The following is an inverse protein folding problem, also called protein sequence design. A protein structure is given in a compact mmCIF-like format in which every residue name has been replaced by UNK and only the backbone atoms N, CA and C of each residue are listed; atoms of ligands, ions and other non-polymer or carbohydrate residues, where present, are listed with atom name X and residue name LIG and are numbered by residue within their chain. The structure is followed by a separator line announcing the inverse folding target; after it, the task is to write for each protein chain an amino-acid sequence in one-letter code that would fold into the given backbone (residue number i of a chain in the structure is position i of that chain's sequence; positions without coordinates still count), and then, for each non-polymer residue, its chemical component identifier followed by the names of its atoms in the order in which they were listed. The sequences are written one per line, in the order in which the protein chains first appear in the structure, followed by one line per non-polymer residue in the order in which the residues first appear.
data_IF_004870330813
#
_entry.id   IF_004870330813
#
_cell.length_a   1.000
_cell.length_b   1.000
_cell.length_c   1.000
_cell.angle_alpha   90.00
_cell.angle_beta   90.00
_cell.angle_gamma   90.00
#
_symmetry.space_group_name_H-M   'P 1'
#
loop_
_entity.id
_entity.type
_entity.pdbx_description
1 polymer ?
#
# COMPACT_ATOMS: atom_id res chain seq x y z
N UNK A 1 19.27 -83.99 16.83
CA UNK A 1 19.76 -83.60 18.00
C UNK A 1 19.46 -82.09 17.17
N UNK A 2 18.82 -81.02 17.98
CA UNK A 2 18.48 -79.65 17.79
C UNK A 2 17.73 -78.95 16.83
N UNK A 3 16.34 -79.13 16.78
CA UNK A 3 15.42 -77.88 17.43
C UNK A 3 16.35 -76.75 17.45
N UNK A 4 15.56 -75.88 16.63
CA UNK A 4 14.78 -74.22 16.79
C UNK A 4 14.36 -73.72 16.03
N UNK A 5 12.59 -73.32 16.84
CA UNK A 5 11.65 -72.62 16.45
C UNK A 5 12.09 -71.40 16.68
N UNK A 6 11.93 -70.43 15.58
CA UNK A 6 11.41 -69.17 16.14
C UNK A 6 10.36 -68.17 14.81
N UNK A 7 9.06 -67.95 15.76
CA UNK A 7 9.02 -66.43 16.99
C UNK A 7 8.66 -65.43 15.40
N UNK A 8 7.18 -65.67 15.37
CA UNK A 8 6.47 -64.43 14.60
C UNK A 8 6.44 -63.24 15.63
N UNK A 9 7.30 -62.25 14.78
CA UNK A 9 7.11 -60.68 15.53
C UNK A 9 6.02 -59.48 14.34
N UNK A 10 5.11 -59.51 15.13
CA UNK A 10 3.85 -58.77 14.25
C UNK A 10 4.25 -57.34 14.51
N UNK A 11 5.15 -56.75 13.48
CA UNK A 11 5.46 -55.24 13.73
C UNK A 11 4.13 -54.49 13.57
N UNK A 12 3.44 -54.05 14.57
CA UNK A 12 2.69 -52.82 14.97
C UNK A 12 3.11 -51.47 14.52
N UNK A 13 3.11 -51.24 13.09
CA UNK A 13 3.45 -49.63 12.22
C UNK A 13 1.87 -48.76 12.60
N UNK A 14 2.58 -48.18 13.64
CA UNK A 14 2.13 -46.92 14.34
C UNK A 14 1.82 -46.11 13.58
N UNK A 15 0.98 -45.61 12.84
CA UNK A 15 0.75 -44.54 11.85
C UNK A 15 0.32 -43.70 12.95
N UNK A 16 1.20 -42.33 13.56
CA UNK A 16 0.78 -41.40 13.75
C UNK A 16 0.33 -40.06 12.31
N UNK A 17 -1.37 -40.37 12.67
CA UNK A 17 -2.05 -39.41 12.29
C UNK A 17 -1.40 -37.87 12.72
N UNK A 18 -0.04 -37.60 12.10
CA UNK A 18 -0.48 -35.87 12.09
C UNK A 18 -1.62 -35.81 12.11
N UNK A 19 -2.09 -34.96 12.70
CA UNK A 19 -3.39 -34.00 12.10
C UNK A 19 -2.42 -32.42 11.60
N UNK A 20 -2.67 -32.72 10.45
CA UNK A 20 -2.45 -31.73 9.87
C UNK A 20 -3.13 -30.79 9.92
N UNK A 21 -2.46 -29.72 11.24
CA UNK A 21 -2.74 -28.07 11.34
C UNK A 21 -2.61 -27.26 9.74
N UNK A 22 -4.02 -27.49 9.33
CA UNK A 22 -3.79 -26.46 7.98
C UNK A 22 -3.50 -25.08 8.51
N UNK A 23 -2.12 -24.69 8.53
CA UNK A 23 -1.94 -23.27 8.53
C UNK A 23 -2.49 -22.81 7.47
N UNK A 24 -2.72 -21.46 7.49
CA UNK A 24 -2.78 -20.35 6.23
C UNK A 24 -1.48 -20.96 5.57
N UNK A 25 -1.52 -20.93 4.06
CA UNK A 25 -0.45 -20.52 3.43
C UNK A 25 0.20 -19.60 3.31
N UNK A 26 1.31 -19.80 3.71
CA UNK A 26 2.39 -18.40 4.22
C UNK A 26 2.21 -17.47 2.32
N UNK A 27 2.23 -17.67 1.74
CA UNK A 27 2.26 -16.74 0.45
C UNK A 27 0.66 -16.24 0.39
N UNK A 28 -0.44 -16.89 0.81
CA UNK A 28 -1.47 -16.28 0.60
C UNK A 28 -1.82 -15.27 1.51
N UNK A 29 -0.86 -15.55 2.90
CA UNK A 29 -0.96 -14.20 3.34
C UNK A 29 0.05 -12.96 3.21
N UNK A 30 0.93 -13.58 2.07
CA UNK A 30 1.87 -12.11 2.26
C UNK A 30 1.04 -11.84 0.97
N UNK A 31 0.49 -12.47 0.20
CA UNK A 31 0.02 -11.90 -0.88
C UNK A 31 -1.52 -10.98 -0.60
N UNK A 32 -1.69 -11.34 0.52
CA UNK A 32 -3.29 -10.29 1.22
C UNK A 32 -2.34 -9.17 1.29
N UNK A 33 -1.57 -9.43 2.43
CA UNK A 33 -0.91 -7.51 3.18
C UNK A 33 -0.36 -7.15 1.92
N UNK A 34 0.39 -7.77 0.55
CA UNK A 34 0.66 -6.78 -0.35
C UNK A 34 -0.06 -5.96 -1.34
N UNK A 35 -1.57 -6.99 -1.43
CA UNK A 35 -2.95 -6.73 -2.00
C UNK A 35 -3.24 -5.68 -1.06
N UNK A 36 -3.60 -5.42 0.08
CA UNK A 36 -4.34 -4.63 1.38
C UNK A 36 -4.16 -3.78 1.79
N UNK A 37 -2.23 -3.56 1.55
CA UNK A 37 -1.89 -2.15 1.46
C UNK A 37 -2.08 -1.45 0.48
N UNK A 38 -1.86 -1.95 -0.60
CA UNK A 38 -2.11 -1.28 -1.77
C UNK A 38 -3.50 -0.38 -2.13
N UNK A 39 -4.25 -1.50 -1.68
CA UNK A 39 -5.44 -0.72 -1.74
C UNK A 39 -6.08 0.26 -0.99
N UNK A 40 -5.68 -0.02 0.32
CA UNK A 40 -5.48 1.06 1.82
C UNK A 40 -5.04 2.10 1.17
N UNK A 41 -3.48 2.24 0.66
CA UNK A 41 -2.92 3.40 0.13
C UNK A 41 -4.02 4.52 -1.03
N UNK A 42 -4.27 3.34 -2.32
CA UNK A 42 -4.91 3.96 -3.13
C UNK A 42 -6.22 4.38 -2.86
N UNK A 43 -6.94 3.83 -1.87
CA UNK A 43 -8.25 4.39 -1.29
C UNK A 43 -8.20 5.70 -0.52
N UNK A 44 -7.22 5.64 0.53
CA UNK A 44 -6.80 6.39 1.38
C UNK A 44 -6.25 7.90 0.69
N UNK A 45 -5.83 8.06 -0.08
CA UNK A 45 -5.48 8.69 -1.40
C UNK A 45 -6.76 9.19 -2.43
N UNK A 46 -7.41 8.50 -2.73
CA UNK A 46 -8.25 8.91 -2.67
C UNK A 46 -9.95 9.89 -2.35
N UNK A 47 -9.83 9.13 -1.07
CA UNK A 47 -10.60 9.67 0.22
C UNK A 47 -10.02 11.46 0.11
N UNK A 48 -8.69 11.38 0.87
CA UNK A 48 -8.28 12.53 1.26
C UNK A 48 -8.25 13.85 -0.44
N UNK A 49 -7.67 13.12 -1.11
CA UNK A 49 -7.91 14.12 -2.22
C UNK A 49 -9.03 14.64 -2.61
N UNK A 50 -10.14 13.89 -2.63
CA UNK A 50 -11.83 14.44 -2.96
C UNK A 50 -11.95 15.48 -1.84
N UNK A 51 -11.46 15.16 -0.16
CA UNK A 51 -11.94 16.31 0.50
C UNK A 51 -10.73 17.05 0.14
N UNK A 52 -9.72 17.37 0.32
CA UNK A 52 -8.44 18.68 0.12
C UNK A 52 -9.19 19.25 -1.15
N UNK A 53 -9.42 18.77 -2.13
CA UNK A 53 -10.04 19.84 -3.32
C UNK A 53 -11.24 20.11 -3.30
N UNK A 54 -12.37 19.59 -2.45
CA UNK A 54 -13.24 20.32 -2.04
C UNK A 54 -13.10 21.34 -1.27
N UNK A 55 -11.58 21.25 -0.15
CA UNK A 55 -11.23 22.32 0.85
C UNK A 55 -10.99 23.70 0.13
N UNK A 56 -10.15 23.69 -1.36
CA UNK A 56 -9.88 24.24 -2.28
C UNK A 56 -10.73 25.16 -2.88
N UNK A 57 -11.76 25.10 -3.45
CA UNK A 57 -12.83 25.24 -3.64
C UNK A 57 -14.46 25.88 -2.57
N UNK A 58 -13.89 24.84 -1.58
CA UNK A 58 -14.49 26.04 -0.51
C UNK A 58 -13.91 26.73 0.69
N UNK A 59 -14.11 27.95 0.92
CA UNK A 59 -13.23 28.74 2.26
C UNK A 59 -13.47 27.63 3.53
N UNK A 60 -13.01 27.26 4.42
CA UNK A 60 -13.06 27.33 5.96
C UNK A 60 -13.08 25.10 6.00
N UNK A 61 -13.75 24.83 4.49
CA UNK A 61 -13.18 23.23 5.09
C UNK A 61 -11.85 22.47 5.43
N UNK A 62 -11.77 22.23 6.75
CA UNK A 62 -11.10 21.50 7.02
C UNK A 62 -10.89 19.78 6.54
N UNK A 63 -9.39 18.97 6.67
CA UNK A 63 -9.26 17.67 5.87
C UNK A 63 -8.59 17.12 6.51
N UNK A 64 -9.35 15.92 7.26
CA UNK A 64 -9.92 15.10 7.44
C UNK A 64 -11.52 15.79 7.38
N UNK A 65 -12.63 15.39 6.87
CA UNK A 65 -13.61 16.07 7.37
C UNK A 65 -14.66 14.33 8.14
N UNK A 66 -15.49 14.72 8.59
CA UNK A 66 -16.19 13.53 9.17
C UNK A 66 -16.62 12.59 8.47
N UNK A 67 -17.55 12.98 7.46
CA UNK A 67 -17.73 11.82 6.24
C UNK A 67 -16.28 10.98 5.51
N UNK A 68 -14.76 12.00 5.52
CA UNK A 68 -13.74 11.70 5.26
C UNK A 68 -13.29 10.60 6.28
N UNK A 69 -13.25 10.70 7.72
CA UNK A 69 -12.72 10.04 8.64
C UNK A 69 -13.59 8.84 8.63
N UNK A 70 -14.97 8.88 8.56
CA UNK A 70 -15.25 7.42 8.64
C UNK A 70 -14.91 6.92 7.54
N UNK A 71 -14.92 7.20 6.09
CA UNK A 71 -14.52 6.55 4.95
C UNK A 71 -13.06 5.77 4.90
N UNK A 72 -12.03 6.44 5.40
CA UNK A 72 -10.88 6.41 5.98
C UNK A 72 -11.00 4.89 6.95
N UNK A 73 -11.97 4.91 7.96
CA UNK A 73 -12.11 3.92 9.13
C UNK A 73 -12.77 2.91 8.64
N UNK A 74 -13.47 2.97 7.45
CA UNK A 74 -14.03 1.47 6.79
C UNK A 74 -13.01 0.99 6.33
N UNK A 75 -11.91 1.60 5.11
CA UNK A 75 -11.08 1.59 4.51
C UNK A 75 -10.24 0.16 5.39
N UNK A 76 -9.67 1.10 6.30
CA UNK A 76 -8.79 0.03 7.62
C UNK A 76 -9.18 -1.22 8.19
N UNK A 77 -11.13 -1.38 8.44
CA UNK A 77 -12.14 -2.19 8.60
C UNK A 77 -11.87 -3.24 7.70
N UNK A 78 -11.49 -2.75 6.28
CA UNK A 78 -11.43 -3.97 4.86
C UNK A 78 -10.16 -4.43 4.88
N UNK A 79 -8.86 -3.16 5.44
CA UNK A 79 -7.84 -4.10 5.38
C UNK A 79 -7.64 -5.10 6.51
N UNK A 80 -8.50 -5.01 7.54
CA UNK A 80 -8.23 -5.94 8.82
C UNK A 80 -9.04 -6.89 8.45
N UNK A 81 -9.73 -7.33 8.23
CA UNK A 81 -11.00 -8.30 7.64
C UNK A 81 -10.28 -8.88 6.54
N UNK A 82 -9.73 -8.16 5.59
CA UNK A 82 -8.55 -9.11 4.65
C UNK A 82 -7.68 -9.81 5.11
N UNK A 83 -6.87 -9.21 6.17
CA UNK A 83 -5.77 -10.03 7.01
C UNK A 83 -6.33 -11.16 7.76
N UNK A 84 -7.23 -10.89 8.74
CA UNK A 84 -7.63 -11.75 9.22
C UNK A 84 -8.09 -12.91 8.90
N UNK A 85 -8.93 -12.99 7.24
CA UNK A 85 -9.31 -14.15 6.65
C UNK A 85 -7.99 -14.79 6.16
N UNK A 86 -7.04 -14.12 5.62
CA UNK A 86 -6.01 -14.55 5.17
C UNK A 86 -4.39 -14.86 5.72
N UNK A 87 -4.78 -14.54 7.05
CA UNK A 87 -3.50 -14.76 8.05
C UNK A 87 -3.96 -15.53 9.01
N UNK A 88 -5.06 -15.61 10.15
CA UNK A 88 -5.83 -15.94 10.93
C UNK A 88 -6.15 -17.38 10.82
N UNK A 89 -5.12 -18.44 10.15
CA UNK A 89 -5.64 -19.91 10.02
C UNK A 89 -6.90 -20.17 9.45
N UNK A 90 -7.78 -20.98 9.69
CA UNK A 90 -8.94 -21.97 9.03
C UNK A 90 -10.28 -20.76 10.15
N UNK A 91 -10.12 -20.23 11.71
CA UNK A 91 -11.18 -19.26 12.21
C UNK A 91 -11.17 -17.97 11.39
N UNK A 92 -10.36 -17.34 10.66
CA UNK A 92 -10.26 -16.33 9.86
C UNK A 92 -10.03 -15.44 10.68
N UNK A 93 -9.32 -15.42 12.09
CA UNK A 93 -9.33 -14.90 12.96
C UNK A 93 -7.59 -14.59 13.72
N UNK A 94 -7.28 -13.39 13.98
CA UNK A 94 -5.91 -13.55 13.83
C UNK A 94 -5.61 -13.62 15.63
N UNK A 95 -4.44 -13.86 16.16
CA UNK A 95 -4.59 -13.90 17.75
C UNK A 95 -4.68 -15.27 18.24
N UNK A 96 -5.25 -16.18 17.21
CA UNK A 96 -5.43 -17.60 17.75
C UNK A 96 -4.67 -18.41 17.62
N UNK A 97 -4.69 -20.26 17.54
CA UNK A 97 -3.53 -21.03 17.58
C UNK A 97 -3.32 -21.53 16.39
N UNK A 98 -3.86 -20.69 15.34
CA UNK A 98 -3.71 -21.42 13.80
C UNK A 98 -3.21 -20.16 12.46
N UNK A 99 -3.30 -18.89 13.11
CA UNK A 99 -2.49 -18.02 12.44
C UNK A 99 -1.23 -18.56 11.74
N UNK A 100 -1.06 -18.29 10.74
CA UNK A 100 0.61 -18.08 10.05
C UNK A 100 1.34 -17.40 10.95
N UNK A 101 2.68 -17.98 10.55
CA UNK A 101 3.73 -17.33 11.76
C UNK A 101 4.26 -16.20 10.87
N UNK A 102 4.25 -15.28 12.37
CA UNK A 102 4.95 -14.04 11.58
C UNK A 102 6.18 -14.26 10.71
N UNK A 103 7.47 -15.42 11.23
CA UNK A 103 8.57 -15.81 10.61
C UNK A 103 8.57 -15.78 8.98
N UNK A 104 7.32 -17.02 8.86
CA UNK A 104 6.71 -17.32 7.62
C UNK A 104 6.48 -16.80 6.94
N UNK A 105 5.74 -15.40 7.14
CA UNK A 105 5.34 -14.23 6.26
C UNK A 105 6.12 -13.00 6.13
N UNK A 106 7.40 -13.18 6.73
CA UNK A 106 8.37 -12.09 6.84
C UNK A 106 8.19 -10.70 7.81
N UNK A 107 6.91 -11.17 8.82
CA UNK A 107 6.57 -10.23 9.65
C UNK A 107 7.34 -10.24 11.25
N UNK A 108 8.42 -10.95 11.33
CA UNK A 108 8.94 -10.92 12.21
C UNK A 108 10.14 -10.34 12.08
N UNK A 109 9.44 -8.91 12.57
CA UNK A 109 10.12 -7.35 12.81
C UNK A 109 10.06 -6.81 14.07
N UNK A 110 9.78 -7.57 14.78
CA UNK A 110 9.32 -6.85 16.51
C UNK A 110 8.68 -5.88 16.69
N UNK A 111 8.60 -4.74 15.92
CA UNK A 111 7.88 -3.62 16.13
C UNK A 111 7.78 -2.85 14.83
N UNK A 112 6.55 -2.27 14.97
CA UNK A 112 6.21 -1.16 13.13
C UNK A 112 7.26 -0.15 13.25
N UNK A 113 7.82 -0.11 11.75
CA UNK A 113 8.98 0.57 11.23
C UNK A 113 9.43 1.88 11.64
N UNK A 114 8.14 2.96 12.90
CA UNK A 114 7.76 4.23 13.10
C UNK A 114 8.24 5.16 11.89
N UNK A 115 7.43 4.92 10.42
CA UNK A 115 8.04 5.59 9.27
C UNK A 115 7.57 7.46 9.44
N UNK A 116 8.35 7.82 9.00
CA UNK A 116 8.34 9.16 9.25
C UNK A 116 8.30 9.66 10.71
N UNK A 117 9.41 9.23 11.94
CA UNK A 117 9.20 9.29 13.40
C UNK A 117 7.48 9.85 13.70
N UNK A 118 6.42 8.44 12.95
CA UNK A 118 5.31 8.88 13.83
C UNK A 118 5.17 8.29 14.99
N UNK A 119 4.14 7.92 15.01
CA UNK A 119 3.92 6.79 16.50
C UNK A 119 3.78 5.76 16.01
N UNK A 120 3.84 5.09 14.60
CA UNK A 120 3.44 3.63 14.45
C UNK A 120 4.93 3.15 14.72
N UNK A 121 5.00 3.04 15.99
CA UNK A 121 5.99 1.96 16.82
C UNK A 121 5.33 0.64 17.61
N UNK A 122 4.07 0.16 17.37
CA UNK A 122 3.65 -1.12 18.48
C UNK A 122 4.20 -2.44 17.73
N UNK A 123 4.04 -3.05 18.75
CA UNK A 123 4.83 -4.45 18.96
C UNK A 123 3.84 -5.15 17.74
N UNK A 124 4.38 -6.08 17.14
CA UNK A 124 3.82 -7.05 16.04
C UNK A 124 3.54 -8.72 17.11
N UNK A 125 2.48 -8.99 17.44
CA UNK A 125 2.63 -10.05 18.07
C UNK A 125 1.71 -10.99 16.98
N UNK A 126 0.86 -10.59 16.46
CA UNK A 126 0.44 -11.64 15.36
C UNK A 126 -0.51 -11.04 13.90
N UNK A 127 -1.42 -10.89 13.25
CA UNK A 127 -1.57 -10.65 12.37
C UNK A 127 -2.48 -9.87 12.18
N UNK A 128 -3.24 -8.99 13.22
CA UNK A 128 -4.18 -8.26 13.52
C UNK A 128 -2.87 -6.76 13.83
N UNK A 129 -1.68 -7.50 14.53
CA UNK A 129 -0.87 -6.11 14.49
C UNK A 129 -0.57 -5.76 13.31
N UNK A 130 -0.03 -6.62 12.39
CA UNK A 130 0.20 -6.27 11.19
C UNK A 130 -0.88 -5.37 10.26
N UNK A 131 -2.12 -5.70 10.29
CA UNK A 131 -2.91 -4.28 9.94
C UNK A 131 -3.36 -3.26 10.47
N UNK A 132 -2.97 -3.27 11.96
CA UNK A 132 -2.55 -1.93 12.11
C UNK A 132 -1.40 -1.04 11.97
N UNK A 133 -0.38 -1.96 12.39
CA UNK A 133 1.05 -1.14 11.40
C UNK A 133 0.87 -0.71 10.25
N UNK A 134 0.12 -1.55 9.21
CA UNK A 134 0.02 -1.18 7.73
C UNK A 134 -0.59 0.03 7.53
N UNK A 135 -1.89 0.18 8.49
CA UNK A 135 -3.14 1.18 8.88
C UNK A 135 -2.18 2.41 8.78
N UNK A 136 -1.28 2.07 10.08
CA UNK A 136 -0.92 3.31 10.71
C UNK A 136 0.62 3.95 9.88
N UNK A 137 1.36 3.41 9.12
CA UNK A 137 2.33 3.85 8.35
C UNK A 137 1.29 4.59 7.18
N UNK A 138 0.45 4.17 6.60
CA UNK A 138 -0.55 4.05 5.34
C UNK A 138 -1.25 6.01 5.49
N UNK A 139 -2.08 5.94 7.09
CA UNK A 139 -2.56 7.42 7.34
C UNK A 139 -0.99 8.29 7.47
N UNK A 140 0.15 8.14 8.24
CA UNK A 140 0.84 8.78 8.18
C UNK A 140 1.93 9.31 6.64
N UNK A 141 1.72 8.55 5.76
CA UNK A 141 2.32 8.40 4.70
C UNK A 141 1.38 9.48 4.14
N UNK A 142 -0.18 9.12 3.56
CA UNK A 142 -1.00 9.60 2.62
C UNK A 142 -1.44 11.03 3.22
N UNK A 143 -1.52 11.26 4.52
CA UNK A 143 -2.14 12.39 4.94
C UNK A 143 -0.98 13.38 4.90
N UNK A 144 0.73 13.15 5.00
CA UNK A 144 1.89 13.79 4.74
C UNK A 144 1.66 14.11 3.20
N UNK A 145 1.70 13.39 2.20
CA UNK A 145 1.39 13.46 1.02
C UNK A 145 0.19 14.47 0.16
N UNK A 146 -0.51 14.36 0.65
CA UNK A 146 -2.25 15.18 0.35
C UNK A 146 -1.62 16.34 1.03
N UNK A 147 -1.60 16.65 2.21
CA UNK A 147 -1.15 17.73 3.13
C UNK A 147 -0.31 18.99 2.84
N UNK A 148 0.69 17.71 2.30
CA UNK A 148 2.14 18.94 1.64
C UNK A 148 2.04 19.26 0.51
N UNK A 149 0.85 18.61 -0.21
CA UNK A 149 0.47 19.10 -1.80
C UNK A 149 0.10 19.90 -2.03
N UNK A 150 -1.15 19.73 -0.99
CA UNK A 150 -2.74 21.09 -1.29
C UNK A 150 -2.19 22.28 -0.24
N UNK A 151 -1.00 21.80 0.91
CA UNK A 151 -1.06 22.73 1.38
C UNK A 151 0.27 23.93 0.97
N UNK A 152 1.17 23.65 0.31
CA UNK A 152 2.03 24.53 -0.26
C UNK A 152 1.76 25.47 -1.45
N UNK A 153 0.24 25.38 -2.22
CA UNK A 153 0.11 26.21 -3.28
C UNK A 153 -0.40 27.52 -2.38
N UNK A 154 -0.28 28.90 -3.22
CA UNK A 154 -0.86 30.08 -3.67
C UNK A 154 -2.36 30.07 -3.38
N UNK A 155 -3.36 31.16 -2.81
CA UNK A 155 -4.57 30.87 -3.85
C UNK A 155 -4.77 31.27 -4.89
N UNK A 156 -5.19 30.56 -5.72
CA UNK A 156 -5.56 31.18 -7.14
C UNK A 156 -7.30 31.10 -7.57
N UNK A 157 -7.76 32.04 -8.12
CA UNK A 157 -9.63 32.14 -8.31
C UNK A 157 -9.85 31.18 -8.76
N UNK A 158 -10.53 30.71 -8.50
CA UNK A 158 -11.63 29.45 -8.78
C UNK A 158 -11.83 29.33 -10.19
N UNK A 159 -11.29 27.67 -10.89
CA UNK A 159 -11.61 27.49 -12.09
C UNK A 159 -10.48 28.56 -12.74
N UNK A 160 -9.49 29.00 -12.16
CA UNK A 160 -8.04 29.85 -13.21
C UNK A 160 -7.18 28.58 -13.77
N UNK A 161 -6.51 28.74 -14.74
CA UNK A 161 -5.78 28.33 -14.83
C UNK A 161 -4.23 27.98 -14.28
N UNK A 162 -4.27 28.71 -13.07
CA UNK A 162 -3.20 28.56 -11.93
C UNK A 162 -3.83 27.25 -11.31
N UNK A 163 -5.23 27.67 -10.30
CA UNK A 163 -5.78 26.53 -9.83
C UNK A 163 -5.84 24.99 -10.85
N UNK A 164 -6.51 25.28 -12.15
CA UNK A 164 -6.19 23.38 -12.62
C UNK A 164 -4.61 23.39 -12.68
N UNK A 165 -3.70 23.94 -13.18
CA UNK A 165 -2.69 23.61 -12.71
C UNK A 165 -2.00 22.70 -11.25
N UNK A 166 -2.60 23.59 -10.33
CA UNK A 166 -2.46 23.01 -8.89
C UNK A 166 -3.03 22.01 -8.40
N UNK A 167 -4.08 21.56 -9.14
CA UNK A 167 -4.74 20.32 -9.12
C UNK A 167 -4.00 19.16 -9.83
N UNK A 168 -3.89 19.30 -10.91
CA UNK A 168 -3.30 18.68 -12.00
C UNK A 168 -1.88 18.08 -11.18
N UNK A 169 -0.84 19.08 -10.51
CA UNK A 169 0.11 18.50 -10.14
C UNK A 169 0.03 17.48 -8.77
N UNK A 170 -0.46 17.51 -8.25
CA UNK A 170 -0.83 16.63 -6.88
C UNK A 170 -1.99 15.71 -7.82
N UNK A 171 -3.10 15.72 -8.67
CA UNK A 171 -4.04 14.58 -8.78
C UNK A 171 -2.86 13.61 -9.71
N UNK A 172 -2.25 14.13 -10.77
CA UNK A 172 -1.34 13.33 -11.37
C UNK A 172 0.23 12.47 -10.03
N UNK A 173 0.61 13.14 -9.60
CA UNK A 173 1.45 12.71 -8.62
C UNK A 173 1.30 11.72 -7.72
N UNK A 174 -0.24 11.77 -7.37
CA UNK A 174 -1.18 10.55 -6.81
C UNK A 174 -1.32 8.92 -7.66
N UNK A 175 -2.04 9.88 -8.82
CA UNK A 175 -2.00 8.69 -10.15
C UNK A 175 -0.55 8.22 -10.29
N UNK A 176 0.13 8.81 -10.00
CA UNK A 176 1.41 8.14 -10.97
C UNK A 176 1.91 7.44 -9.59
N UNK A 177 1.99 7.66 -8.02
CA UNK A 177 1.83 7.02 -6.52
C UNK A 177 1.09 5.56 -6.45
N UNK A 178 -0.20 5.32 -7.29
CA UNK A 178 -1.14 4.65 -7.05
C UNK A 178 -0.49 2.87 -8.47
N UNK A 179 0.08 4.12 -9.57
CA UNK A 179 0.33 3.52 -10.56
C UNK A 179 1.61 2.12 -9.83
N UNK A 180 2.59 3.18 -9.59
CA UNK A 180 4.18 2.60 -9.38
C UNK A 180 3.54 1.52 -8.03
N UNK A 181 2.91 1.96 -6.64
CA UNK A 181 2.37 0.79 -6.45
C UNK A 181 1.66 -0.46 -6.92
N UNK A 182 0.90 -0.27 -7.52
CA UNK A 182 0.29 -1.37 -8.11
C UNK A 182 1.37 -2.04 -9.22
N UNK A 183 2.25 -1.36 -9.92
CA UNK A 183 3.37 -2.19 -10.30
C UNK A 183 4.27 -2.82 -9.34
N UNK A 184 5.11 -2.22 -8.40
CA UNK A 184 5.26 -3.06 -6.76
C UNK A 184 4.91 -4.29 -6.60
N UNK A 185 3.47 -4.08 -6.27
CA UNK A 185 2.19 -5.27 -5.90
C UNK A 185 2.96 -6.10 -6.34
N UNK A 186 2.93 -6.15 -7.76
CA UNK A 186 2.47 -7.34 -8.70
C UNK A 186 4.00 -7.87 -8.70
N UNK A 187 5.21 -7.00 -8.84
CA UNK A 187 6.24 -7.98 -8.82
C UNK A 187 6.40 -8.62 -7.29
N UNK A 188 6.32 -8.13 -6.50
CA UNK A 188 6.42 -8.58 -4.86
C UNK A 188 5.58 -10.19 -5.02
N UNK A 189 4.42 -10.01 -5.55
CA UNK A 189 3.55 -10.90 -5.36
C UNK A 189 3.96 -11.86 -6.09
N UNK A 190 4.86 -11.65 -7.26
CA UNK A 190 5.68 -12.82 -8.14
C UNK A 190 6.60 -13.22 -7.42
N UNK A 191 7.33 -12.77 -7.03
CA UNK A 191 8.72 -13.03 -6.10
C UNK A 191 8.04 -13.97 -5.03
N UNK A 192 6.86 -13.94 -4.34
CA UNK A 192 6.22 -14.40 -2.86
C UNK A 192 6.07 -15.95 -3.51
N UNK A 193 5.11 -15.84 -4.86
CA UNK A 193 5.20 -16.82 -6.19
C UNK A 193 5.84 -17.94 -6.59
N UNK A 194 7.30 -17.30 -6.44
CA UNK A 194 8.60 -18.02 -6.77
C UNK A 194 8.92 -18.27 -8.18
N UNK A 195 7.90 -17.00 -8.98
CA UNK A 195 8.30 -16.68 -10.13
C UNK A 195 9.52 -15.83 -11.04
N UNK A 196 9.99 -15.43 -9.71
CA UNK A 196 11.52 -14.91 -9.51
C UNK A 196 12.00 -14.52 -8.47
N UNK A 197 13.54 -14.24 -8.40
CA UNK A 197 14.13 -13.86 -7.24
C UNK A 197 14.78 -12.45 -7.00
N UNK A 198 14.54 -11.49 -8.00
CA UNK A 198 15.18 -10.74 -8.61
C UNK A 198 14.77 -9.57 -7.23
N UNK A 199 15.16 -8.29 -6.67
CA UNK A 199 14.49 -7.27 -6.28
C UNK A 199 14.01 -6.72 -7.11
N UNK A 200 12.59 -6.00 -6.49
CA UNK A 200 12.00 -5.06 -7.38
C UNK A 200 12.16 -3.84 -7.00
N UNK A 201 11.90 -2.93 -7.88
CA UNK A 201 11.25 -3.13 -9.47
C UNK A 201 12.01 -3.77 -10.71
N UNK A 202 13.62 -3.51 -10.21
CA UNK A 202 14.85 -3.74 -10.92
C UNK A 202 15.96 -4.62 -10.04
N UNK A 203 16.44 -5.75 -11.09
CA UNK A 203 15.75 -6.27 -12.72
C UNK A 203 14.07 -6.73 -12.36
N UNK A 204 14.04 -7.33 -11.44
CA UNK A 204 12.93 -7.39 -10.56
C UNK A 204 12.28 -8.49 -11.70
N UNK A 205 10.83 -8.05 -11.88
CA UNK A 205 9.89 -9.16 -12.57
C UNK A 205 10.12 -9.13 -14.51
N UNK A 206 11.41 -8.07 -14.68
CA UNK A 206 11.16 -7.42 -15.73
C UNK A 206 10.18 -6.40 -16.54
N UNK A 207 8.98 -6.55 -15.79
CA UNK A 207 7.85 -5.48 -16.43
C UNK A 207 7.55 -4.07 -15.16
N UNK A 208 7.91 -4.76 -13.84
CA UNK A 208 7.68 -3.27 -13.06
C UNK A 208 8.26 -1.82 -13.20
N UNK A 209 9.23 -2.17 -13.84
CA UNK A 209 10.34 -0.68 -13.94
C UNK A 209 9.53 -0.30 -15.05
N UNK A 210 9.23 -0.95 -15.96
CA UNK A 210 8.55 -0.28 -17.56
C UNK A 210 7.45 0.69 -17.16
N UNK A 211 6.45 -0.47 -16.31
CA UNK A 211 5.11 0.21 -15.92
C UNK A 211 5.41 1.10 -15.37
N UNK A 212 6.50 1.37 -13.52
CA UNK A 212 6.70 2.78 -13.52
C UNK A 212 7.32 4.25 -14.71
N UNK A 213 8.16 3.83 -14.98
CA UNK A 213 8.18 4.47 -16.68
C UNK A 213 7.15 5.11 -17.00
N UNK A 214 6.67 3.94 -17.91
CA UNK A 214 5.46 4.75 -18.49
C UNK A 214 4.24 5.41 -17.36
N UNK A 215 4.40 4.66 -16.35
CA UNK A 215 3.29 6.33 -15.32
C UNK A 215 4.20 7.35 -15.59
N UNK A 216 5.02 6.93 -14.89
CA UNK A 216 6.14 9.01 -14.48
C UNK A 216 5.71 9.86 -16.09
N UNK A 217 6.21 9.02 -17.13
CA UNK A 217 6.03 9.37 -18.63
C UNK A 217 4.54 10.42 -18.82
N UNK A 218 3.31 9.24 -18.36
CA UNK A 218 1.99 9.78 -18.54
C UNK A 218 1.54 11.22 -17.76
N UNK A 219 2.35 11.00 -15.82
CA UNK A 219 2.24 12.02 -15.63
C UNK A 219 2.43 13.36 -15.57
N UNK A 220 3.79 12.96 -16.28
CA UNK A 220 4.60 14.65 -17.30
C UNK A 220 3.70 14.77 -18.22
N UNK A 221 3.31 14.16 -18.73
CA UNK A 221 2.55 14.48 -20.17
C UNK A 221 1.14 14.67 -19.17
N UNK A 222 0.68 14.88 -18.56
CA UNK A 222 -0.40 15.40 -18.50
C UNK A 222 -0.57 16.58 -17.46
N UNK A 223 0.69 16.24 -16.71
CA UNK A 223 0.94 18.00 -15.90
C UNK A 223 1.12 18.82 -16.86
N UNK A 224 1.88 18.50 -18.12
CA UNK A 224 2.38 19.67 -18.99
C UNK A 224 1.17 20.07 -20.30
N UNK A 225 0.30 19.16 -20.59
CA UNK A 225 -1.37 19.61 -20.81
C UNK A 225 -2.20 20.35 -19.84
N UNK A 226 -1.81 20.20 -18.53
CA UNK A 226 -2.32 21.45 -18.24
C UNK A 226 -1.50 23.19 -17.63
N UNK A 227 -0.73 22.63 -17.40
CA UNK A 227 0.05 23.52 -16.77
C UNK A 227 1.14 24.52 -18.05
N UNK A 228 0.99 23.91 -19.35
CA UNK A 228 2.23 24.15 -20.29
C UNK A 228 1.86 25.47 -20.90
N UNK A 229 0.84 26.25 -20.53
CA UNK A 229 0.37 27.01 -21.15
C UNK A 229 -0.79 26.84 -22.32
N UNK A 230 -0.66 27.44 -23.91
CA UNK A 230 -1.27 27.41 -25.04
C UNK A 230 -1.00 26.29 -25.97
N UNK A 231 0.55 26.10 -25.94
CA UNK A 231 0.82 24.97 -26.54
C UNK A 231 0.93 23.50 -25.93
N UNK A 232 0.68 23.34 -24.27
CA UNK A 232 0.49 22.39 -24.22
C UNK A 232 1.79 21.94 -23.49
N UNK A 233 2.61 22.32 -23.71
CA UNK A 233 4.21 21.42 -23.60
C UNK A 233 4.52 22.12 -22.35
N UNK A 234 5.56 21.56 -21.71
CA UNK A 234 6.39 22.21 -20.33
C UNK A 234 7.66 22.42 -20.91
N UNK A 235 8.58 23.50 -20.23
CA UNK A 235 9.71 24.10 -20.42
C UNK A 235 9.80 25.39 -21.21
N UNK A 236 8.22 25.87 -21.94
CA UNK A 236 8.16 27.02 -22.79
C UNK A 236 8.13 27.93 -22.00
N UNK A 237 7.98 29.49 -22.77
CA UNK A 237 7.74 31.23 -22.02
C UNK A 237 6.02 30.86 -22.04
N UNK A 238 4.94 30.05 -22.14
CA UNK A 238 3.92 30.57 -21.95
C UNK A 238 3.41 29.43 -20.86
N UNK A 239 4.44 28.71 -20.31
CA UNK A 239 3.81 27.71 -18.90
C UNK A 239 3.52 28.65 -17.57
N UNK A 240 2.42 28.23 -17.12
CA UNK A 240 2.19 28.72 -15.50
C UNK A 240 3.40 28.69 -14.85
N UNK A 241 3.86 29.59 -14.32
CA UNK A 241 5.39 30.43 -13.84
C UNK A 241 5.09 29.54 -12.20
N UNK A 242 6.36 29.35 -11.39
CA UNK A 242 6.55 28.83 -10.41
C UNK A 242 6.22 29.44 -9.48
N UNK A 243 6.46 31.13 -9.48
CA UNK A 243 6.08 32.26 -8.23
C UNK A 243 4.14 32.15 -8.38
N UNK A 244 3.56 31.72 -9.15
CA UNK A 244 1.81 32.20 -9.87
C UNK A 244 1.23 30.40 -9.17
N UNK A 245 2.09 29.58 -8.66
CA UNK A 245 1.68 28.26 -8.40
C UNK A 245 1.87 28.43 -6.75
N UNK A 246 3.13 29.00 -6.57
CA UNK A 246 3.07 28.94 -4.66
C UNK A 246 3.45 30.31 -4.41
N UNK A 247 3.55 31.17 -4.79
CA UNK A 247 3.98 32.55 -4.09
C UNK A 247 5.30 33.12 -4.10
N UNK A 248 6.02 34.23 -3.71
CA UNK A 248 7.03 35.10 -4.32
C UNK A 248 8.30 33.95 -3.66
N UNK A 249 7.51 33.30 -2.32
CA UNK A 249 8.54 32.65 -1.17
C UNK A 249 9.14 31.26 -1.76
N UNK A 250 9.46 31.13 -2.87
CA UNK A 250 9.98 29.77 -3.57
C UNK A 250 11.00 30.03 -4.22
#
# INVERSE_FOLDING_TARGET
MRMSVMAITLATLLVTLDADVALATPIGCETAVLKGSAKLADKTHQILRKCYTAALQARGRVCPDSNSALKLAAAKRRLDSQLSHACGGNDGQCGTGDDDTLSSIGWDIGECPNFLNSDCHASIGDCGAISQCVSCIDDAIVSFDVSTCFGSFAPAPNGSAVQRCQMALCYESFHFAAAKSKALRKCWQKRAAGLHAKACPDPGDGKAQAAIAKAATKMQAHICGVCGGSNHQCGGGDDIAAVDLYGASF
#
